data_IF_803104751344
#
_entry.id   IF_803104751344
#
_cell.length_a   1.000
_cell.length_b   1.000
_cell.length_c   1.000
_cell.angle_alpha   90.00
_cell.angle_beta   90.00
_cell.angle_gamma   90.00
#
_symmetry.space_group_name_H-M   'P 1'
#
loop_
_entity.id
_entity.type
_entity.pdbx_description
1 polymer ?
#
# COMPACT_ATOMS: atom_id res chain seq x y z
N UNK A 1 1.96 23.56 16.39
CA UNK A 1 1.04 22.83 16.06
C UNK A 1 1.33 22.10 14.76
N UNK A 2 2.08 20.81 15.34
CA UNK A 2 1.92 19.70 14.09
C UNK A 2 0.70 18.58 14.40
N UNK A 3 0.23 19.00 13.54
CA UNK A 3 -1.04 17.94 13.15
C UNK A 3 -0.66 16.16 13.00
N UNK A 4 -1.46 15.49 13.65
CA UNK A 4 -1.17 13.90 13.55
C UNK A 4 -0.76 13.80 12.20
N UNK A 5 0.22 13.80 10.94
CA UNK A 5 -0.12 13.86 9.56
C UNK A 5 -0.56 12.32 9.35
N UNK A 6 -1.58 11.95 8.74
CA UNK A 6 -2.46 11.01 8.36
C UNK A 6 -1.15 9.80 7.77
N UNK A 7 -0.92 9.13 8.58
CA UNK A 7 -0.28 8.15 8.18
C UNK A 7 -0.18 7.66 7.08
N UNK A 8 0.88 7.60 6.55
CA UNK A 8 0.89 7.40 5.06
C UNK A 8 0.58 5.39 4.79
N UNK A 9 -0.38 5.27 4.08
CA UNK A 9 -1.17 3.78 3.79
C UNK A 9 0.04 2.49 3.54
N UNK A 10 0.58 2.00 4.76
CA UNK A 10 1.30 1.10 4.49
C UNK A 10 1.09 -0.45 3.71
N UNK A 11 0.91 -0.60 2.89
CA UNK A 11 0.62 -1.50 1.94
C UNK A 11 1.25 -2.91 2.36
N UNK A 12 2.11 -3.50 2.87
CA UNK A 12 2.30 -4.17 3.99
C UNK A 12 0.99 -4.58 5.02
N UNK A 13 0.20 -4.10 5.22
CA UNK A 13 -0.70 -3.45 6.35
C UNK A 13 -1.81 -3.66 5.42
N UNK A 14 -1.73 -3.27 4.00
CA UNK A 14 -3.27 -3.81 3.40
C UNK A 14 -3.82 -4.95 2.42
N UNK A 15 -4.64 -5.11 2.84
CA UNK A 15 -5.66 -6.77 2.54
C UNK A 15 -5.85 -6.69 1.23
N UNK A 16 -5.35 -5.52 0.33
CA UNK A 16 -5.28 -6.02 -1.35
C UNK A 16 -4.21 -5.83 -1.81
N UNK A 17 -2.62 -5.46 -0.80
CA UNK A 17 -1.41 -5.73 -1.09
C UNK A 17 -0.97 -7.42 -1.77
N UNK A 18 -0.81 -7.55 -2.37
CA UNK A 18 0.36 -8.83 -2.70
C UNK A 18 1.43 -8.82 -3.87
N UNK A 19 2.20 -9.67 -3.45
CA UNK A 19 3.50 -10.04 -4.06
C UNK A 19 3.20 -10.79 -5.48
N UNK A 20 3.68 -10.17 -6.45
CA UNK A 20 3.23 -10.95 -8.45
C UNK A 20 4.14 -12.17 -8.46
N UNK A 21 5.28 -12.27 -7.94
CA UNK A 21 6.42 -12.76 -8.40
C UNK A 21 6.69 -12.33 -9.79
N UNK A 22 6.53 -11.45 -9.89
CA UNK A 22 7.13 -10.43 -11.59
C UNK A 22 8.71 -9.79 -11.39
N UNK A 23 9.71 -10.42 -11.69
CA UNK A 23 10.33 -9.69 -11.41
C UNK A 23 11.12 -8.36 -11.99
N UNK A 24 10.12 -7.89 -13.03
CA UNK A 24 10.38 -6.63 -13.30
C UNK A 24 8.78 -5.64 -12.35
N UNK A 25 8.02 -6.10 -12.15
CA UNK A 25 7.02 -5.75 -11.11
C UNK A 25 6.72 -6.40 -10.06
N UNK A 26 7.27 -6.37 -9.33
CA UNK A 26 6.71 -7.25 -7.22
C UNK A 26 5.62 -7.28 -6.94
N UNK A 27 5.31 -5.71 -7.11
CA UNK A 27 4.26 -5.57 -5.95
C UNK A 27 2.88 -5.38 -6.77
N UNK A 28 1.73 -5.80 -6.29
CA UNK A 28 0.44 -5.83 -7.17
C UNK A 28 -0.13 -4.98 -6.11
N UNK A 29 -1.60 -4.32 -6.29
CA UNK A 29 -3.22 -3.73 -6.10
C UNK A 29 -4.03 -4.68 -6.36
N UNK A 30 -4.65 -5.03 -5.54
CA UNK A 30 -6.47 -5.88 -6.12
C UNK A 30 -7.00 -5.44 -6.30
N UNK A 31 -7.38 -4.25 -5.50
CA UNK A 31 -8.22 -3.29 -5.77
C UNK A 31 -8.06 -1.93 -6.78
N UNK A 32 -7.48 -1.93 -6.91
CA UNK A 32 -6.96 -1.23 -8.32
C UNK A 32 -6.48 -1.72 -9.50
N UNK A 33 -6.29 -2.99 -9.49
CA UNK A 33 -6.15 -4.06 -10.64
C UNK A 33 -4.23 -3.54 -11.25
N UNK A 34 -3.40 -2.88 -10.55
CA UNK A 34 -2.28 -3.15 -10.95
C UNK A 34 -1.41 -3.91 -10.57
N UNK A 35 0.10 -3.32 -11.38
CA UNK A 35 1.22 -4.32 -10.41
C UNK A 35 2.29 -2.61 -10.84
N UNK A 36 3.12 -2.80 -10.03
CA UNK A 36 4.50 -2.00 -9.92
C UNK A 36 5.58 -2.08 -9.50
N UNK A 37 6.64 -1.48 -9.45
CA UNK A 37 7.92 -1.53 -9.66
C UNK A 37 8.13 -0.90 -7.33
N UNK A 38 7.63 0.01 -7.52
CA UNK A 38 7.68 0.08 -6.35
C UNK A 38 6.64 -0.14 -5.51
N UNK A 39 5.76 0.46 -4.27
CA UNK A 39 5.52 0.29 -3.34
C UNK A 39 3.90 0.75 -4.26
N UNK A 40 2.82 -0.10 -4.10
CA UNK A 40 1.83 0.55 -5.11
C UNK A 40 1.00 1.69 -4.29
N UNK A 41 1.03 2.15 -3.00
CA UNK A 41 0.70 3.25 -2.68
C UNK A 41 1.21 4.15 -2.99
N UNK A 42 2.44 4.20 -3.32
CA UNK A 42 3.31 5.56 -3.71
C UNK A 42 3.15 5.60 -5.07
N UNK A 43 3.08 4.86 -6.12
CA UNK A 43 2.55 4.55 -7.15
C UNK A 43 1.25 5.50 -7.35
N UNK A 44 0.53 4.81 -6.54
CA UNK A 44 -1.10 5.99 -6.84
C UNK A 44 -0.97 7.11 -6.20
N UNK A 45 0.09 7.42 -5.25
CA UNK A 45 0.16 8.59 -4.73
C UNK A 45 1.03 9.72 -6.05
N UNK A 46 1.71 9.05 -7.21
CA UNK A 46 2.43 9.88 -8.00
C UNK A 46 1.42 9.85 -8.58
N UNK A 47 0.37 9.50 -9.09
CA UNK A 47 -0.51 9.47 -10.28
C UNK A 47 -1.92 10.54 -10.09
N UNK A 48 -2.12 10.24 -9.21
CA UNK A 48 -3.48 10.58 -8.02
C UNK A 48 -3.54 12.05 -7.18
N UNK A 49 -1.60 12.30 -6.92
CA UNK A 49 -1.19 13.47 -6.10
C UNK A 49 -2.06 13.33 -4.18
N UNK A 50 -2.97 12.42 -4.28
CA UNK A 50 -3.80 11.63 -3.11
C UNK A 50 -2.88 10.58 -2.45
N UNK A 51 -3.57 10.12 -1.40
CA UNK A 51 -2.94 9.26 -0.52
C UNK A 51 -3.75 7.84 -1.16
N UNK A 52 -3.54 7.06 -0.85
CA UNK A 52 -4.07 5.58 -1.29
C UNK A 52 -5.60 5.67 -0.66
N UNK A 53 -6.37 5.65 -1.63
CA UNK A 53 -8.33 5.89 -0.62
C UNK A 53 -8.79 4.30 -0.81
N UNK A 54 -8.09 3.44 -1.61
CA UNK A 54 -8.58 2.31 -1.65
C UNK A 54 -7.29 1.25 -0.28
N UNK A 55 -7.25 1.76 0.53
CA UNK A 55 -6.16 1.18 1.33
C UNK A 55 -7.16 0.31 2.92
N UNK A 56 -6.91 -1.24 2.97
CA UNK A 56 -8.25 -1.58 3.70
C UNK A 56 -7.02 -2.24 4.70
N UNK A 57 -7.02 -2.06 6.07
CA UNK A 57 -6.46 -2.72 6.87
C UNK A 57 -6.59 -4.25 7.12
N UNK A 58 -4.88 -5.08 7.13
CA UNK A 58 -5.63 -5.95 7.01
C UNK A 58 -5.58 -7.12 8.25
N UNK A 59 -6.16 -8.07 8.91
CA UNK A 59 -6.42 -8.71 10.04
C UNK A 59 -4.84 -9.23 10.36
N UNK A 60 -3.78 -9.33 10.07
CA UNK A 60 -2.82 -9.40 9.82
C UNK A 60 -2.00 -8.70 11.21
N UNK A 61 -2.14 -9.68 12.21
CA UNK A 61 -1.23 -9.14 13.68
C UNK A 61 0.03 -8.09 13.34
N UNK A 62 0.00 -6.99 13.79
CA UNK A 62 1.46 -6.37 13.15
C UNK A 62 2.74 -7.04 14.61
N UNK A 63 3.94 -6.73 13.78
CA UNK A 63 4.66 -8.10 14.76
C UNK A 63 4.94 -7.04 16.16
N UNK A 64 4.94 -6.03 16.06
CA UNK A 64 5.55 -4.71 17.10
C UNK A 64 4.30 -5.22 18.26
N UNK A 65 3.25 -5.65 18.03
CA UNK A 65 2.25 -6.50 19.14
C UNK A 65 2.32 -7.49 19.93
N UNK A 66 3.34 -8.07 19.47
CA UNK A 66 3.84 -9.23 19.90
C UNK A 66 5.30 -8.97 20.74
#
# INVERSE_FOLDING_TARGET
MVEPKSKEPNCFECAHHHITWDAKFPYGCKAIGFKSRVMPSAEVRQNSGESCLAFTPSKKARVSDL
#
